data_IF_546911284248
#
_entry.id   IF_546911284248
#
_cell.length_a   1.000
_cell.length_b   1.000
_cell.length_c   1.000
_cell.angle_alpha   90.00
_cell.angle_beta   90.00
_cell.angle_gamma   90.00
#
_symmetry.space_group_name_H-M   'P 1'
#
loop_
_entity.id
_entity.type
_entity.pdbx_description
1 polymer ?
#
# COMPACT_ATOMS: atom_id res chain seq x y z
N UNK A 1 -17.27 29.78 -4.37
CA UNK A 1 -16.69 28.41 -4.27
C UNK A 1 -17.01 27.76 -2.68
N UNK A 2 -16.25 29.43 -2.42
CA UNK A 2 -15.80 28.62 -0.19
C UNK A 2 -17.31 28.23 0.05
N UNK A 3 -18.90 29.11 -0.10
CA UNK A 3 -19.54 28.68 0.66
C UNK A 3 -20.09 27.17 0.08
N UNK A 4 -20.19 26.76 -0.94
CA UNK A 4 -20.32 25.24 -1.31
C UNK A 4 -19.48 23.89 -0.81
N UNK A 5 -18.21 24.95 -0.74
CA UNK A 5 -17.19 23.57 0.24
C UNK A 5 -17.95 23.57 1.48
N UNK A 6 -18.34 24.71 2.22
CA UNK A 6 -19.00 24.81 3.55
C UNK A 6 -19.92 24.43 3.41
N UNK A 7 -21.15 24.20 2.23
CA UNK A 7 -21.98 23.35 2.59
C UNK A 7 -22.00 21.80 2.56
N UNK A 8 -21.15 21.43 2.02
CA UNK A 8 -20.43 19.99 1.65
C UNK A 8 -19.92 19.64 3.06
N UNK A 9 -19.35 20.31 3.29
CA UNK A 9 -18.95 19.92 5.07
C UNK A 9 -19.42 19.87 6.42
N UNK A 10 -20.39 20.56 5.94
CA UNK A 10 -22.30 19.80 7.23
C UNK A 10 -22.64 19.60 6.67
N UNK A 11 -22.70 19.14 5.49
CA UNK A 11 -23.77 17.88 4.80
C UNK A 11 -23.12 17.10 5.45
N UNK A 12 -21.74 16.61 5.25
CA UNK A 12 -20.99 15.58 5.38
C UNK A 12 -20.81 15.28 7.70
N UNK A 13 -20.55 16.31 8.43
CA UNK A 13 -20.54 16.18 9.45
C UNK A 13 -21.93 16.16 10.29
N UNK A 14 -23.30 16.38 9.58
CA UNK A 14 -24.38 16.25 10.48
C UNK A 14 -24.58 14.86 9.81
N UNK A 15 -24.36 14.15 8.65
CA UNK A 15 -24.43 12.76 8.59
C UNK A 15 -23.63 11.93 9.05
N UNK A 16 -22.37 12.18 10.35
CA UNK A 16 -21.29 11.49 10.53
C UNK A 16 -22.04 10.93 11.86
N UNK A 17 -21.44 9.87 12.02
CA UNK A 17 -21.31 8.87 13.22
C UNK A 17 -20.22 8.42 14.30
N UNK A 18 -20.45 8.59 15.79
CA UNK A 18 -19.58 8.04 16.66
C UNK A 18 -17.92 9.01 16.11
N UNK A 19 -17.10 8.00 15.48
CA UNK A 19 -15.98 8.50 15.36
C UNK A 19 -15.82 9.02 14.23
N UNK A 20 -16.43 9.53 12.58
CA UNK A 20 -16.64 9.57 11.55
C UNK A 20 -16.20 11.19 11.29
N UNK A 21 -16.85 12.06 12.27
CA UNK A 21 -16.36 13.71 12.77
C UNK A 21 -15.08 13.75 12.73
N UNK A 22 -14.58 13.17 13.38
CA UNK A 22 -13.40 13.57 14.14
C UNK A 22 -12.40 13.00 12.80
N UNK A 23 -11.99 11.56 12.36
CA UNK A 23 -11.25 11.15 10.90
C UNK A 23 -11.49 12.70 9.91
N UNK A 24 -13.04 12.88 9.64
CA UNK A 24 -13.84 14.25 8.93
C UNK A 24 -12.78 15.05 8.67
N UNK A 25 -12.97 15.42 9.96
CA UNK A 25 -12.34 17.08 10.32
C UNK A 25 -10.70 17.06 10.31
N UNK A 26 -10.19 15.40 10.77
CA UNK A 26 -8.46 15.48 10.20
C UNK A 26 -7.92 15.01 9.07
N UNK A 27 -8.93 14.74 8.23
CA UNK A 27 -8.72 15.27 6.74
C UNK A 27 -8.92 16.33 5.88
N UNK A 28 -9.73 16.74 6.23
CA UNK A 28 -9.65 18.29 6.07
C UNK A 28 -8.63 18.87 6.14
N UNK A 29 -8.11 18.87 7.11
CA UNK A 29 -7.03 19.58 7.50
C UNK A 29 -5.68 19.30 7.36
N UNK A 30 -5.73 17.71 6.17
CA UNK A 30 -4.85 17.36 5.64
C UNK A 30 -4.27 16.58 6.98
N UNK A 31 -3.88 16.42 7.97
CA UNK A 31 -3.43 15.79 9.24
C UNK A 31 -4.36 14.36 10.07
N UNK A 32 -4.31 13.33 9.52
CA UNK A 32 -4.97 12.23 9.70
C UNK A 32 -4.50 11.99 11.36
N UNK A 33 -3.29 12.09 11.38
CA UNK A 33 -2.55 11.64 12.87
C UNK A 33 -2.94 10.32 13.30
N UNK A 34 -3.02 9.15 12.17
CA UNK A 34 -3.18 7.07 12.84
C UNK A 34 -2.03 7.02 12.31
N UNK A 35 -0.41 8.07 12.61
CA UNK A 35 0.51 6.40 12.18
C UNK A 35 0.77 6.15 11.21
N UNK A 36 -0.14 5.82 10.37
CA UNK A 36 0.18 5.15 8.76
C UNK A 36 1.25 5.72 8.07
N UNK A 37 2.18 4.69 7.85
CA UNK A 37 3.32 5.12 6.56
C UNK A 37 3.12 4.58 4.95
N UNK A 38 2.89 4.72 4.11
CA UNK A 38 3.08 4.24 2.69
C UNK A 38 3.23 3.16 2.74
N UNK A 39 4.30 2.51 3.18
CA UNK A 39 4.98 1.27 3.48
C UNK A 39 4.01 -0.12 4.44
N UNK A 40 3.64 0.46 5.38
CA UNK A 40 2.51 0.01 6.26
C UNK A 40 1.61 -0.07 5.53
N UNK A 41 0.54 0.62 4.05
CA UNK A 41 -0.30 0.06 3.48
C UNK A 41 0.27 -0.64 2.73
N UNK A 42 1.15 -0.37 1.97
CA UNK A 42 1.96 -2.03 1.13
C UNK A 42 1.35 -2.96 1.51
N UNK A 43 2.66 -3.50 2.74
CA UNK A 43 2.48 -4.21 3.69
C UNK A 43 0.81 -5.15 3.83
N UNK A 44 0.08 -4.13 4.54
CA UNK A 44 -1.57 -4.54 4.68
C UNK A 44 -2.15 -4.62 3.58
N UNK A 45 -1.47 -4.17 2.36
CA UNK A 45 -2.61 -4.39 0.97
C UNK A 45 -2.41 -6.04 0.56
N UNK A 46 -0.99 -6.05 0.78
CA UNK A 46 -0.34 -7.53 0.41
C UNK A 46 -1.03 -8.26 0.95
N UNK A 47 -0.42 -8.18 2.28
CA UNK A 47 -1.38 -9.34 2.96
C UNK A 47 -2.51 -9.63 3.20
N UNK A 48 -3.19 -8.70 3.00
CA UNK A 48 -5.04 -8.63 3.15
C UNK A 48 -5.43 -9.57 1.47
N UNK A 49 -4.76 -9.41 0.69
CA UNK A 49 -4.60 -10.54 -0.75
C UNK A 49 -4.42 -11.97 -0.47
N UNK A 50 -3.23 -11.84 0.29
CA UNK A 50 -2.56 -13.57 0.38
C UNK A 50 -3.49 -13.85 1.27
N UNK A 51 -3.69 -13.15 2.28
CA UNK A 51 -5.05 -13.78 3.60
C UNK A 51 -6.33 -14.35 2.49
N UNK A 52 -6.57 -13.69 1.81
CA UNK A 52 -7.98 -13.60 1.12
C UNK A 52 -7.81 -14.61 0.06
N UNK A 53 -6.73 -15.02 -0.67
CA UNK A 53 -6.41 -16.18 -1.48
C UNK A 53 -6.74 -17.56 -1.03
N UNK A 54 -5.35 -17.30 0.66
CA UNK A 54 -5.43 -18.92 1.11
C UNK A 54 -7.10 -19.36 1.80
N UNK A 55 -7.62 -18.05 2.54
CA UNK A 55 -8.97 -18.64 2.91
C UNK A 55 -10.10 -19.06 1.55
N UNK A 56 -10.00 -18.44 0.53
CA UNK A 56 -10.48 -19.02 -0.21
C UNK A 56 -9.66 -20.24 -0.93
N UNK A 57 -8.90 -20.90 -1.31
CA UNK A 57 -8.24 -22.31 -1.56
C UNK A 57 -8.61 -22.82 -0.35
N UNK A 58 -8.87 -22.87 0.64
CA UNK A 58 -9.11 -23.14 2.04
C UNK A 58 -10.53 -24.13 1.75
N UNK A 59 -11.65 -23.12 1.33
CA UNK A 59 -12.57 -23.46 1.44
C UNK A 59 -12.95 -24.29 0.17
N UNK A 60 -12.42 -24.54 -0.77
CA UNK A 60 -12.17 -25.08 -1.83
C UNK A 60 -11.82 -26.52 -1.87
N UNK A 61 -10.35 -26.54 -1.04
CA UNK A 61 -9.92 -27.72 -0.96
C UNK A 61 -9.29 -28.81 0.13
N UNK A 62 -9.81 -27.69 0.99
CA UNK A 62 -10.23 -28.31 2.58
C UNK A 62 -8.37 -28.48 3.04
N UNK A 63 -7.54 -27.83 2.57
CA UNK A 63 -6.73 -28.19 3.33
C UNK A 63 -5.66 -27.10 4.09
N UNK A 64 -4.94 -27.61 5.22
CA UNK A 64 -4.38 -26.51 5.94
C UNK A 64 -3.06 -25.78 4.63
N UNK A 65 -3.51 -24.28 4.98
CA UNK A 65 -2.78 -23.45 4.58
C UNK A 65 -1.33 -23.41 4.76
N UNK A 66 -0.22 -22.93 4.67
CA UNK A 66 1.36 -22.92 5.23
C UNK A 66 1.40 -21.91 6.42
N UNK A 67 2.10 -22.48 7.71
CA UNK A 67 1.99 -22.13 8.88
C UNK A 67 3.29 -21.67 9.16
N UNK A 68 3.16 -20.75 10.15
CA UNK A 68 5.17 -19.94 10.47
C UNK A 68 5.74 -19.58 9.68
N UNK A 69 7.02 -20.05 9.55
CA UNK A 69 7.63 -19.17 8.95
C UNK A 69 7.43 -18.99 7.33
N UNK A 70 7.08 -20.01 6.80
CA UNK A 70 6.57 -20.28 4.99
C UNK A 70 5.73 -19.02 4.74
N UNK A 71 4.74 -18.58 5.48
CA UNK A 71 3.64 -17.65 5.73
C UNK A 71 4.34 -16.65 5.77
N UNK A 72 5.23 -16.15 6.75
CA UNK A 72 5.72 -14.27 6.75
C UNK A 72 6.81 -14.23 5.82
N UNK A 73 7.60 -15.18 5.28
CA UNK A 73 8.14 -15.01 3.70
C UNK A 73 7.24 -14.67 2.47
N UNK A 74 6.02 -15.46 2.49
CA UNK A 74 5.03 -14.90 1.22
C UNK A 74 4.92 -13.80 1.77
N UNK A 75 4.40 -13.36 2.83
CA UNK A 75 3.55 -12.02 3.21
C UNK A 75 5.20 -10.79 2.98
N UNK A 76 6.01 -10.90 3.28
CA UNK A 76 7.63 -10.31 2.69
C UNK A 76 7.47 -10.02 1.89
N UNK A 77 7.27 -11.10 0.72
CA UNK A 77 7.76 -11.13 -0.96
C UNK A 77 6.50 -10.36 -1.45
N UNK A 78 5.39 -10.57 -1.20
CA UNK A 78 4.01 -10.15 -1.95
C UNK A 78 3.81 -8.56 -1.50
N UNK A 79 4.71 -8.03 -0.13
CA UNK A 79 4.60 -6.86 0.06
C UNK A 79 5.86 -6.22 -0.21
N UNK A 80 6.78 -6.46 -0.76
CA UNK A 80 8.01 -6.10 -1.53
C UNK A 80 7.23 -6.13 -3.00
N UNK A 81 6.58 -7.28 -3.56
CA UNK A 81 5.92 -7.31 -4.81
C UNK A 81 5.31 -5.87 -5.04
N UNK A 82 4.14 -5.27 -4.03
CA UNK A 82 3.34 -4.59 -4.57
C UNK A 82 4.02 -3.11 -4.24
N UNK A 83 4.91 -2.89 -3.05
CA UNK A 83 5.94 -1.72 -3.23
C UNK A 83 6.85 -1.38 -4.32
N UNK A 84 7.17 -2.79 -4.95
CA UNK A 84 7.82 -2.26 -6.52
C UNK A 84 6.98 -2.13 -7.67
N UNK A 85 6.38 -2.24 -7.40
CA UNK A 85 4.87 -2.05 -8.84
C UNK A 85 4.57 -0.52 -8.44
N UNK A 86 4.13 -0.59 -7.42
CA UNK A 86 3.84 0.69 -6.79
C UNK A 86 4.50 2.33 -7.16
N UNK A 87 6.16 1.64 -6.76
CA UNK A 87 7.20 2.60 -7.13
C UNK A 87 7.31 2.84 -8.93
N UNK A 88 6.95 2.04 -9.58
CA UNK A 88 7.31 2.08 -10.95
C UNK A 88 6.21 2.78 -11.65
N UNK A 89 4.57 2.53 -10.91
CA UNK A 89 3.75 3.43 -11.34
C UNK A 89 2.38 3.76 -10.24
N UNK A 90 2.61 4.83 -9.48
CA UNK A 90 2.14 5.08 -8.07
C UNK A 90 0.80 5.70 -8.62
N UNK A 91 0.06 5.33 -9.55
CA UNK A 91 -1.48 5.22 -9.50
C UNK A 91 -1.91 3.84 -9.11
N UNK A 92 -2.84 4.14 -7.98
CA UNK A 92 -3.91 3.31 -7.29
C UNK A 92 -5.30 3.19 -7.93
N UNK A 93 -5.30 3.67 -8.96
CA UNK A 93 -6.31 4.05 -10.23
C UNK A 93 -6.20 2.51 -11.06
N UNK A 94 -5.01 2.15 -11.12
CA UNK A 94 -4.48 1.20 -12.19
C UNK A 94 -4.24 -0.01 -11.54
N UNK A 95 -3.41 0.12 -10.34
CA UNK A 95 -2.82 -1.06 -9.57
C UNK A 95 -4.07 -1.68 -8.97
N UNK A 96 -4.61 -1.06 -8.34
CA UNK A 96 -6.14 -1.81 -7.59
C UNK A 96 -7.29 -3.02 -8.53
N UNK A 97 -7.38 -2.36 -9.70
CA UNK A 97 -8.35 -3.28 -10.72
C UNK A 97 -7.58 -4.07 -11.16
N UNK A 98 -6.22 -3.91 -11.11
CA UNK A 98 -5.57 -5.19 -11.80
C UNK A 98 -5.29 -6.06 -10.15
N UNK A 99 -5.08 -5.96 -9.42
CA UNK A 99 -4.79 -6.66 -7.91
C UNK A 99 -6.24 -7.72 -7.65
N UNK A 100 -7.48 -6.47 -8.21
CA UNK A 100 -9.12 -7.09 -7.95
C UNK A 100 -9.02 -8.25 -9.15
N UNK A 101 -8.73 -7.90 -10.34
CA UNK A 101 -8.57 -9.33 -11.23
C UNK A 101 -8.11 -10.16 -11.42
N UNK A 102 -7.02 -10.16 -10.23
CA UNK A 102 -6.01 -11.12 -10.50
C UNK A 102 -6.30 -12.10 -9.00
N UNK A 103 -6.86 -11.23 -8.24
CA UNK A 103 -7.07 -11.93 -6.67
C UNK A 103 -5.85 -12.79 -6.09
N UNK A 104 -4.85 -12.09 -6.37
CA UNK A 104 -3.32 -12.62 -5.89
C UNK A 104 -2.39 -11.94 -5.92
N UNK A 105 -1.58 -11.84 -5.23
CA UNK A 105 -0.47 -10.72 -5.42
C UNK A 105 0.96 -11.99 -5.98
N UNK A 106 1.24 -11.61 -7.59
CA UNK A 106 1.54 -12.93 -8.26
C UNK A 106 2.96 -11.78 -9.29
N UNK A 107 3.60 -12.14 -9.78
CA UNK A 107 4.88 -11.18 -10.73
C UNK A 107 3.93 -10.83 -12.06
N UNK A 108 2.52 -11.31 -12.06
CA UNK A 108 2.07 -10.88 -13.35
C UNK A 108 1.46 -9.45 -13.12
N UNK A 109 1.09 -9.00 -12.00
CA UNK A 109 0.80 -7.36 -11.59
C UNK A 109 2.27 -6.75 -11.97
N UNK A 110 3.32 -6.80 -12.11
CA UNK A 110 3.88 -6.39 -12.57
C UNK A 110 4.32 -6.03 -14.04
N UNK A 111 3.97 -7.76 -15.02
CA UNK A 111 3.35 -7.45 -16.14
C UNK A 111 2.42 -6.57 -17.21
N UNK A 112 1.65 -6.37 -15.99
CA UNK A 112 0.65 -5.47 -16.41
C UNK A 112 0.35 -4.01 -15.92
N UNK A 113 1.17 -3.42 -14.62
CA UNK A 113 1.14 -2.39 -14.25
C UNK A 113 3.16 -2.33 -14.18
N UNK A 114 3.34 -1.47 -15.69
CA UNK A 114 5.24 -1.47 -15.96
C UNK A 114 5.08 0.12 -15.76
N UNK A 115 6.12 0.60 -15.38
CA UNK A 115 6.80 1.70 -16.42
C UNK A 115 6.52 2.48 -17.67
N UNK A 116 6.05 3.59 -16.93
CA UNK A 116 5.06 3.69 -18.27
C UNK A 116 4.99 5.58 -18.77
N UNK A 117 5.82 5.80 -19.53
CA UNK A 117 6.68 7.57 -20.13
C UNK A 117 5.57 8.40 -19.61
N UNK A 118 5.63 9.60 -19.15
CA UNK A 118 4.69 10.12 -18.54
C UNK A 118 3.89 10.32 -17.23
N UNK A 119 4.35 8.88 -16.82
CA UNK A 119 3.80 8.78 -15.55
C UNK A 119 5.06 8.45 -14.51
N UNK A 120 4.98 9.29 -13.17
CA UNK A 120 5.81 9.83 -12.44
C UNK A 120 6.61 8.51 -11.68
N UNK A 121 7.84 7.93 -11.05
CA UNK A 121 8.44 6.86 -10.37
C UNK A 121 8.67 7.29 -9.45
N UNK A 122 8.88 6.58 -8.20
CA UNK A 122 8.91 6.58 -7.08
C UNK A 122 9.95 7.05 -7.07
N UNK A 123 10.94 8.51 -6.20
CA UNK A 123 12.20 8.37 -6.67
C UNK A 123 13.00 7.21 -5.64
N UNK A 124 14.61 7.59 -6.10
CA UNK A 124 15.40 7.34 -5.06
C UNK A 124 16.14 7.98 -4.38
N UNK A 125 15.66 7.80 -3.27
CA UNK A 125 16.69 8.59 -1.93
C UNK A 125 17.78 8.21 -1.31
N UNK A 126 18.40 9.35 -0.98
CA UNK A 126 19.65 8.52 -0.52
C UNK A 126 19.67 8.66 1.44
N UNK A 127 20.40 7.54 1.79
CA UNK A 127 20.50 7.69 3.33
C UNK A 127 21.52 8.55 3.42
N UNK A 128 21.03 9.55 4.74
CA UNK A 128 22.42 10.59 5.33
C UNK A 128 23.41 9.91 5.59
N UNK A 129 24.61 10.06 5.74
CA UNK A 129 26.06 9.72 5.93
C UNK A 129 26.71 10.72 6.44
N UNK A 130 27.71 10.21 7.67
CA UNK A 130 28.21 10.90 8.69
C UNK A 130 30.17 11.28 8.10
N UNK A 131 30.24 10.25 7.09
CA UNK A 131 31.52 9.97 6.70
C UNK A 131 32.38 8.82 5.86
N UNK A 132 33.48 8.98 5.47
CA UNK A 132 33.55 8.21 4.55
C UNK A 132 33.55 6.94 4.77
N UNK A 133 33.93 6.36 6.12
CA UNK A 133 34.10 4.93 6.66
C UNK A 133 32.81 4.47 6.49
N UNK A 134 31.94 5.51 6.93
CA UNK A 134 30.32 5.08 6.90
C UNK A 134 30.15 4.66 5.24
N UNK A 135 30.55 5.36 4.20
CA UNK A 135 30.36 4.55 3.06
C UNK A 135 31.21 3.99 2.71
N UNK A 136 32.47 3.44 2.96
CA UNK A 136 33.25 2.60 2.60
C UNK A 136 32.43 1.21 2.98
N UNK A 137 32.15 0.96 4.43
CA UNK A 137 31.31 0.19 4.97
C UNK A 137 30.41 -0.34 4.59
N UNK A 138 29.04 0.41 3.66
CA UNK A 138 28.14 0.47 2.98
C UNK A 138 28.39 -0.31 1.42
N UNK A 139 28.94 0.21 1.06
CA UNK A 139 30.07 -0.14 -0.22
C UNK A 139 30.71 -1.44 -0.61
N UNK A 140 31.18 -1.59 0.47
CA UNK A 140 32.33 -2.88 0.53
C UNK A 140 33.37 -2.73 0.04
N UNK A 141 34.50 -1.57 0.76
CA UNK A 141 35.82 -1.72 0.86
C UNK A 141 36.18 -1.80 1.91
#
# INVERSE_FOLDING_TARGET
>A
AMEEKRRRICKLLVAAKQTEAKYLCRALQGKLRIHLADRTLFSSLAHAFVLLDLASRAKKSGGRGPRGEELAEMLAESALLVSQTYNELPLWEELLPVLLKLGKVDARLREQCKLTAGVPVGPMLAKPTKGVDEVLAKFGA
#
